data_IF_224949757544
#
_entry.id   IF_224949757544
#
_cell.length_a   1.000
_cell.length_b   1.000
_cell.length_c   1.000
_cell.angle_alpha   90.00
_cell.angle_beta   90.00
_cell.angle_gamma   90.00
#
_symmetry.space_group_name_H-M   'P 1'
#
loop_
_entity.id
_entity.type
_entity.pdbx_description
1 polymer ?
#
# COMPACT_ATOMS: atom_id res chain seq x y z
N UNK A 1 9.06 9.00 -13.81
CA UNK A 1 9.14 7.80 -13.05
C UNK A 1 7.75 7.72 -12.34
N UNK A 2 6.87 6.95 -13.27
CA UNK A 2 5.25 6.72 -12.16
C UNK A 2 5.11 5.03 -11.77
N UNK A 3 4.21 5.54 -10.57
CA UNK A 3 4.11 4.21 -9.46
C UNK A 3 2.94 3.92 -9.91
N UNK A 4 2.49 2.22 -9.42
CA UNK A 4 1.19 2.43 -8.87
C UNK A 4 1.04 2.36 -7.41
N UNK A 5 0.65 2.71 -6.89
CA UNK A 5 0.27 1.99 -5.57
C UNK A 5 -1.09 1.46 -5.19
N UNK A 6 -1.21 -0.12 -4.64
CA UNK A 6 -2.16 -1.05 -4.54
C UNK A 6 -2.66 -0.55 -3.17
N UNK A 7 -3.42 -0.48 -2.72
CA UNK A 7 -4.15 -0.18 -1.40
C UNK A 7 -5.36 -2.09 -1.06
N UNK A 8 -4.96 -2.81 0.04
CA UNK A 8 -6.03 -3.60 0.20
C UNK A 8 -6.27 -3.65 2.03
N UNK A 9 -7.67 -3.78 2.19
CA UNK A 9 -7.74 -3.96 3.24
C UNK A 9 -7.77 -5.61 4.20
N UNK A 10 -7.01 -6.10 5.13
CA UNK A 10 -6.47 -7.45 5.11
C UNK A 10 -5.41 -7.18 6.76
N UNK A 11 -4.85 -6.07 7.24
CA UNK A 11 -4.34 -6.31 8.54
C UNK A 11 -4.96 -5.26 9.40
N UNK A 12 -4.73 -6.44 10.91
CA UNK A 12 -5.50 -5.53 11.84
C UNK A 12 -4.26 -4.62 12.45
N UNK A 13 -4.86 -3.65 13.25
CA UNK A 13 -3.65 -2.85 13.94
C UNK A 13 -3.19 -3.44 15.27
N UNK A 14 -1.70 -3.52 15.30
CA UNK A 14 -1.25 -4.77 16.30
C UNK A 14 -1.19 -3.13 17.02
N UNK A 15 -1.33 -1.72 17.54
CA UNK A 15 -1.19 -1.37 18.35
C UNK A 15 -2.21 -0.20 18.84
N UNK A 16 -3.49 -0.63 18.56
CA UNK A 16 -4.82 0.37 18.86
C UNK A 16 -5.27 -0.06 19.70
N UNK A 17 -5.42 -1.46 20.09
CA UNK A 17 -6.14 -2.93 21.35
C UNK A 17 -5.24 -3.51 22.12
N UNK A 18 -5.51 -4.24 23.37
CA UNK A 18 -4.86 -5.57 23.75
C UNK A 18 -4.43 -6.71 23.07
N UNK A 19 -5.56 -6.42 22.11
CA UNK A 19 -5.43 -8.03 21.29
C UNK A 19 -5.49 -7.73 19.54
N UNK A 20 -4.53 -7.82 19.27
CA UNK A 20 -4.10 -7.33 17.86
C UNK A 20 -5.60 -8.42 16.65
N UNK A 21 -6.18 -9.52 17.35
CA UNK A 21 -7.21 -9.86 16.08
C UNK A 21 -8.64 -8.77 16.55
N UNK A 22 -8.50 -8.04 17.21
CA UNK A 22 -9.77 -6.91 18.17
C UNK A 22 -9.29 -5.80 17.17
N UNK A 23 -8.23 -5.85 16.74
CA UNK A 23 -7.60 -4.70 15.78
C UNK A 23 -8.81 -4.09 14.56
N UNK A 24 -8.46 -2.91 14.30
CA UNK A 24 -9.11 -1.94 13.45
C UNK A 24 -8.48 -2.32 12.02
N UNK A 25 -8.90 -2.99 11.16
CA UNK A 25 -8.18 -2.94 10.09
C UNK A 25 -7.91 -1.96 9.50
N UNK A 26 -6.39 -1.89 9.09
CA UNK A 26 -5.31 -0.52 8.79
C UNK A 26 -4.66 -1.01 7.25
N UNK A 27 -5.16 -2.19 6.31
CA UNK A 27 -4.90 -2.75 5.74
C UNK A 27 -3.76 -2.27 5.10
N UNK A 28 -3.23 -3.30 4.03
CA UNK A 28 -1.67 -3.41 3.34
C UNK A 28 -1.97 -2.49 1.93
N UNK A 29 -0.76 -1.49 1.89
CA UNK A 29 0.15 -1.05 0.31
C UNK A 29 0.51 -2.06 -0.38
N UNK A 30 1.05 -1.73 -1.43
CA UNK A 30 1.76 -2.45 -2.17
C UNK A 30 2.12 -1.15 -3.43
N UNK A 31 3.82 -1.14 -3.78
CA UNK A 31 3.95 -0.16 -4.39
C UNK A 31 5.09 -0.84 -5.64
N UNK A 32 4.59 -0.26 -6.99
CA UNK A 32 4.97 -0.99 -8.29
C UNK A 32 5.42 0.01 -8.97
N UNK A 33 6.30 -0.32 -10.10
CA UNK A 33 6.86 0.36 -11.25
C UNK A 33 6.10 0.79 -11.82
N UNK A 34 5.51 1.43 -13.07
CA UNK A 34 5.20 1.69 -14.58
C UNK A 34 6.23 1.56 -15.44
N UNK A 35 7.41 1.49 -15.22
CA UNK A 35 8.22 1.09 -15.92
C UNK A 35 9.23 0.01 -15.69
N UNK A 36 8.46 -0.86 -16.70
CA UNK A 36 8.86 -2.50 -17.06
C UNK A 36 7.79 -3.16 -17.74
N UNK A 37 6.56 -2.82 -17.59
CA UNK A 37 4.92 -3.62 -18.24
C UNK A 37 5.49 -3.45 -19.81
N UNK A 38 6.02 -2.37 -20.84
CA UNK A 38 6.13 -1.98 -21.84
C UNK A 38 4.90 -1.10 -21.87
N UNK A 39 4.12 -0.74 -21.11
CA UNK A 39 2.76 -0.30 -21.49
C UNK A 39 2.27 0.40 -20.18
N UNK A 40 1.54 1.53 -20.22
CA UNK A 40 1.30 2.27 -18.80
C UNK A 40 -0.64 1.05 -18.85
N UNK A 41 -0.13 0.57 -17.79
CA UNK A 41 -1.68 -0.17 -17.56
C UNK A 41 -2.49 0.47 -16.38
N UNK A 42 -3.96 0.98 -16.98
CA UNK A 42 -5.15 1.65 -15.72
C UNK A 42 -5.31 0.55 -14.93
N UNK A 43 -4.72 0.47 -13.59
CA UNK A 43 -4.82 -0.90 -13.14
C UNK A 43 -6.36 0.19 -11.38
N UNK A 44 -7.31 -0.55 -11.65
CA UNK A 44 -8.33 0.02 -10.60
C UNK A 44 -8.41 -0.72 -9.71
N UNK A 45 -9.16 -0.77 -8.48
CA UNK A 45 -9.39 -1.70 -7.65
C UNK A 45 -11.08 -2.66 -7.82
N UNK A 46 -11.09 -3.49 -7.67
CA UNK A 46 -12.20 -4.83 -8.29
C UNK A 46 -12.66 -5.77 -7.14
N UNK A 47 -13.38 -5.59 -6.23
CA UNK A 47 -13.99 -6.45 -5.69
C UNK A 47 -12.92 -7.14 -4.55
N UNK A 48 -11.50 -6.43 -4.41
CA UNK A 48 -11.03 -6.81 -3.39
C UNK A 48 -9.72 -7.66 -4.40
N UNK A 49 -9.61 -7.27 -5.78
CA UNK A 49 -8.59 -7.56 -6.95
C UNK A 49 -8.06 -6.34 -7.20
N UNK A 50 -7.54 -6.40 -7.79
CA UNK A 50 -6.98 -5.22 -9.00
C UNK A 50 -6.62 -5.23 -10.55
N UNK A 51 -8.14 -5.08 -11.16
CA UNK A 51 -8.20 -5.16 -12.63
C UNK A 51 -7.40 -4.29 -13.63
N UNK A 52 -6.91 -4.32 -14.70
CA UNK A 52 -6.10 -3.90 -16.09
C UNK A 52 -7.30 -3.98 -17.09
N UNK A 53 -7.94 -3.15 -17.36
CA UNK A 53 -9.83 -3.26 -17.83
C UNK A 53 -8.65 -3.72 -20.21
N UNK A 54 -7.86 -3.25 -20.17
CA UNK A 54 -7.15 -3.32 -21.68
C UNK A 54 -6.58 -4.59 -21.83
N UNK A 55 -6.00 -4.87 -20.70
CA UNK A 55 -5.57 -6.47 -21.25
C UNK A 55 -6.89 -7.63 -20.38
N UNK A 56 -7.53 -7.29 -19.80
CA UNK A 56 -8.26 -8.14 -18.82
C UNK A 56 -7.69 -8.64 -17.73
N UNK A 57 -6.65 -8.16 -16.98
CA UNK A 57 -5.82 -8.66 -16.39
C UNK A 57 -6.41 -8.78 -14.70
N UNK A 58 -6.26 -9.36 -14.26
CA UNK A 58 -6.80 -9.52 -12.44
C UNK A 58 -5.15 -9.64 -11.75
N UNK A 59 -5.16 -8.83 -11.19
CA UNK A 59 -4.09 -8.71 -10.45
C UNK A 59 -4.30 -9.13 -8.42
N UNK A 60 -3.08 -9.63 -8.14
CA UNK A 60 -3.01 -9.63 -6.30
C UNK A 60 -2.30 -8.54 -6.66
N UNK A 61 -2.34 -8.28 -4.56
CA UNK A 61 -1.70 -7.10 -3.74
C UNK A 61 -0.45 -7.47 -4.09
N UNK A 62 0.06 -8.44 -4.45
CA UNK A 62 1.75 -8.73 -4.35
C UNK A 62 2.19 -8.96 -5.63
N UNK A 63 1.33 -7.62 -6.72
CA UNK A 63 1.72 -8.02 -8.33
C UNK A 63 1.21 -8.79 -9.30
N UNK A 64 0.97 -9.87 -8.71
CA UNK A 64 0.92 -11.26 -9.47
C UNK A 64 -0.34 -11.28 -10.83
N UNK A 65 -0.11 -11.44 -11.80
CA UNK A 65 -1.53 -11.53 -13.03
C UNK A 65 -1.83 -13.28 -12.65
N UNK A 66 -3.20 -13.00 -12.32
CA UNK A 66 -4.05 -14.55 -12.21
C UNK A 66 -4.45 -15.02 -13.09
N UNK A 67 -4.99 -14.13 -13.91
CA UNK A 67 -6.46 -13.69 -15.13
C UNK A 67 -5.82 -13.03 -16.05
N UNK A 68 -6.45 -12.96 -17.67
CA UNK A 68 -6.47 -12.34 -18.96
C UNK A 68 -4.82 -12.51 -19.55
N UNK A 69 -4.54 -11.86 -20.16
CA UNK A 69 -3.65 -11.67 -21.39
C UNK A 69 -1.91 -11.36 -20.46
N UNK A 70 -1.86 -11.11 -19.35
CA UNK A 70 -0.91 -11.35 -18.91
C UNK A 70 -0.54 -12.21 -17.52
N UNK A 71 -1.47 -13.43 -17.06
CA UNK A 71 -1.26 -14.22 -16.72
C UNK A 71 -0.46 -15.16 -16.54
N UNK A 72 0.24 -14.96 -15.08
CA UNK A 72 1.39 -15.26 -14.51
C UNK A 72 2.47 -14.14 -14.61
N UNK A 73 2.33 -13.52 -15.16
CA UNK A 73 3.08 -12.10 -15.09
C UNK A 73 3.25 -11.23 -14.05
N UNK A 74 4.38 -10.47 -13.49
CA UNK A 74 4.53 -9.61 -12.18
C UNK A 74 5.12 -8.64 -12.63
N UNK A 75 4.25 -7.80 -11.61
CA UNK A 75 4.93 -5.91 -11.32
C UNK A 75 5.87 -6.44 -10.97
N UNK A 76 6.80 -4.97 -11.81
CA UNK A 76 8.12 -5.11 -10.46
C UNK A 76 7.85 -4.11 -9.14
N UNK A 77 8.13 -4.36 -8.61
CA UNK A 77 8.04 -3.67 -6.86
C UNK A 77 8.52 -2.94 -6.55
N UNK A 78 8.55 -1.94 -6.19
CA UNK A 78 9.55 -0.56 -5.84
C UNK A 78 9.74 -0.98 -4.18
N UNK A 79 10.98 -0.86 -3.84
CA UNK A 79 11.10 -1.03 -2.41
C UNK A 79 10.30 0.32 -1.61
N UNK A 80 9.43 0.03 -0.81
CA UNK A 80 8.45 0.90 -0.04
C UNK A 80 8.30 0.30 1.40
N UNK A 81 8.57 0.86 2.58
CA UNK A 81 8.15 0.62 3.67
C UNK A 81 6.86 1.24 4.31
N UNK A 82 5.68 -0.12 4.88
CA UNK A 82 4.91 0.69 5.53
C UNK A 82 5.01 0.44 7.12
N UNK A 83 5.57 1.96 7.73
CA UNK A 83 5.64 1.86 9.10
C UNK A 83 5.09 3.21 10.02
N UNK A 84 4.03 2.58 11.17
CA UNK A 84 4.01 3.71 12.30
C UNK A 84 4.50 4.90 12.54
N UNK A 85 3.73 5.75 12.42
CA UNK A 85 4.17 7.39 12.14
C UNK A 85 5.25 7.59 13.60
N UNK A 86 4.98 7.59 14.42
CA UNK A 86 5.83 7.27 16.01
C UNK A 86 7.22 6.44 15.60
N UNK A 87 7.24 5.42 14.94
CA UNK A 87 8.20 4.54 15.03
C UNK A 87 8.99 5.47 13.68
N UNK A 88 8.90 6.40 13.02
CA UNK A 88 9.25 7.04 12.04
C UNK A 88 10.04 8.17 12.63
N UNK A 89 9.24 8.99 13.52
CA UNK A 89 9.43 9.83 14.41
C UNK A 89 10.97 9.46 15.33
N UNK A 90 10.91 8.27 15.99
CA UNK A 90 11.86 7.71 16.90
C UNK A 90 13.22 7.56 16.43
N UNK A 91 13.18 7.09 15.04
CA UNK A 91 14.15 7.20 14.30
C UNK A 91 14.67 8.10 13.43
N UNK A 92 14.01 9.26 12.90
CA UNK A 92 14.31 10.22 11.74
C UNK A 92 13.17 11.55 12.44
N UNK A 93 13.12 12.08 13.24
CA UNK A 93 12.60 12.80 14.20
C UNK A 93 12.80 14.42 13.32
N UNK A 94 13.72 14.87 12.43
CA UNK A 94 13.95 15.63 11.51
C UNK A 94 12.81 15.25 10.13
N UNK A 95 12.64 14.64 10.47
CA UNK A 95 11.71 14.23 8.84
C UNK A 95 10.37 14.79 9.24
N UNK A 96 10.15 14.38 10.21
CA UNK A 96 8.76 15.48 10.73
C UNK A 96 8.30 16.49 11.13
N UNK A 97 9.87 17.17 11.35
CA UNK A 97 9.78 18.96 11.77
C UNK A 97 9.32 19.92 10.77
N UNK A 98 8.69 19.90 10.25
CA UNK A 98 8.15 20.71 8.70
C UNK A 98 6.40 21.67 9.24
N UNK A 99 6.45 22.33 9.30
CA UNK A 99 4.93 22.91 10.00
C UNK A 99 3.87 22.82 8.53
N UNK A 100 3.62 21.95 7.73
CA UNK A 100 3.16 20.85 6.71
C UNK A 100 2.46 20.08 7.06
N UNK A 101 2.57 19.13 7.97
CA UNK A 101 1.98 18.37 9.33
C UNK A 101 1.14 18.25 10.44
N UNK A 102 0.93 19.65 10.51
CA UNK A 102 0.45 20.33 12.04
C UNK A 102 -1.25 20.11 11.47
N UNK A 103 -1.61 19.89 10.44
CA UNK A 103 -3.27 19.67 10.33
C UNK A 103 -3.92 18.17 10.51
N UNK A 104 -3.13 16.77 10.25
CA UNK A 104 -3.21 15.70 10.68
C UNK A 104 -3.61 15.42 12.09
N UNK A 105 -5.05 15.08 12.31
CA UNK A 105 -4.92 14.79 13.84
C UNK A 105 -4.33 13.84 14.28
N UNK A 106 -2.77 14.11 15.23
CA UNK A 106 -2.60 13.17 15.54
C UNK A 106 -3.04 11.85 16.45
N UNK A 107 -2.67 10.87 15.99
CA UNK A 107 -3.64 9.46 17.13
C UNK A 107 -3.15 10.17 18.67
N UNK A 108 -3.89 9.79 18.94
CA UNK A 108 -3.73 10.27 20.72
C UNK A 108 -2.40 9.42 20.94
N UNK A 109 -1.87 9.91 21.87
CA UNK A 109 -0.40 9.18 22.67
C UNK A 109 -1.12 7.84 23.63
N UNK A 110 -0.96 7.00 23.04
CA UNK A 110 -0.55 5.48 24.16
C UNK A 110 -0.52 5.42 25.08
N UNK A 111 -0.45 6.70 25.84
CA UNK A 111 -0.23 6.60 27.89
C UNK A 111 -1.31 6.22 28.23
#
# INVERSE_FOLDING_TARGET
>A
MGCYVLFQPCEASAVDVEFVYLGRDVGQGAVFSREGAGQLLPITEDGGAFLDRPTGSRWTILGQALEGSLKGQSLTPIHHTSIFWFAWDAFYPEALRTDRFAGGRKSPDPR
#
